data_IF_180831933030
#
_entry.id   IF_180831933030
#
_cell.length_a   1.000
_cell.length_b   1.000
_cell.length_c   1.000
_cell.angle_alpha   90.00
_cell.angle_beta   90.00
_cell.angle_gamma   90.00
#
_symmetry.space_group_name_H-M   'P 1'
#
loop_
_entity.id
_entity.type
_entity.pdbx_description
1 polymer ?
#
# COMPACT_ATOMS: atom_id res chain seq x y z
N UNK A 1 11.64 4.31 -18.26
CA UNK A 1 12.78 3.60 -17.44
C UNK A 1 12.16 1.86 -17.17
N UNK A 2 13.61 1.47 -17.69
CA UNK A 2 13.49 -0.27 -17.37
C UNK A 2 13.19 -0.53 -15.52
N UNK A 3 12.41 -1.23 -15.19
CA UNK A 3 12.21 -1.61 -13.68
C UNK A 3 13.46 -2.57 -13.84
N UNK A 4 14.60 -1.61 -12.74
CA UNK A 4 16.24 -2.43 -12.58
C UNK A 4 15.91 -3.67 -11.71
N UNK A 5 16.29 -4.65 -12.25
CA UNK A 5 16.10 -6.43 -11.92
C UNK A 5 16.74 -6.29 -10.44
N UNK A 6 15.82 -7.14 -9.72
CA UNK A 6 15.99 -7.25 -7.73
C UNK A 6 17.16 -7.72 -8.10
N UNK A 7 17.68 -6.82 -6.89
CA UNK A 7 19.52 -7.36 -6.88
C UNK A 7 19.34 -8.52 -6.49
N UNK A 8 20.34 -9.73 -6.52
CA UNK A 8 20.71 -10.82 -6.18
C UNK A 8 20.60 -10.81 -4.86
N UNK A 9 21.19 -10.06 -3.57
CA UNK A 9 21.41 -9.43 -2.34
C UNK A 9 20.12 -9.83 -1.93
N UNK A 10 19.28 -9.08 -2.16
CA UNK A 10 17.89 -9.27 -1.74
C UNK A 10 17.04 -10.55 -2.07
N UNK A 11 17.59 -11.38 -3.59
CA UNK A 11 16.75 -12.86 -3.58
C UNK A 11 17.13 -13.39 -2.59
N UNK A 12 18.81 -13.34 -2.32
CA UNK A 12 18.96 -14.05 -1.63
C UNK A 12 18.80 -14.06 0.00
N UNK A 13 18.50 -12.91 0.42
CA UNK A 13 17.70 -12.95 1.60
C UNK A 13 16.46 -13.20 1.95
N UNK A 14 15.92 -13.32 1.06
CA UNK A 14 14.53 -13.90 0.72
C UNK A 14 14.28 -15.27 0.88
N UNK A 15 15.22 -15.94 -0.08
CA UNK A 15 15.52 -17.84 -0.01
C UNK A 15 16.20 -17.84 1.54
N UNK A 16 16.76 -17.08 1.78
CA UNK A 16 17.58 -17.58 3.41
C UNK A 16 16.18 -17.66 4.24
N UNK A 17 15.05 -16.63 4.47
CA UNK A 17 14.35 -16.53 5.10
C UNK A 17 13.30 -17.65 4.83
N UNK A 18 13.33 -18.19 3.86
CA UNK A 18 11.85 -19.34 3.34
C UNK A 18 13.03 -20.54 3.98
N UNK A 19 14.39 -20.98 3.62
CA UNK A 19 14.84 -21.92 4.25
C UNK A 19 14.81 -21.55 5.90
N UNK A 20 14.79 -21.02 6.40
CA UNK A 20 14.76 -20.59 8.29
C UNK A 20 13.52 -21.07 8.40
N UNK A 21 12.18 -20.65 7.64
CA UNK A 21 11.04 -21.31 7.64
C UNK A 21 9.73 -20.72 7.91
N UNK A 22 10.25 -18.92 7.60
CA UNK A 22 9.30 -18.69 7.34
C UNK A 22 8.25 -18.45 6.68
N UNK A 23 7.14 -17.80 6.26
CA UNK A 23 6.13 -18.62 5.48
C UNK A 23 6.00 -16.84 4.17
N UNK A 24 5.80 -17.18 3.26
CA UNK A 24 6.38 -16.69 2.12
C UNK A 24 5.51 -15.59 2.20
N UNK A 25 4.27 -15.62 2.66
CA UNK A 25 2.86 -14.33 2.90
C UNK A 25 3.79 -13.07 3.61
N UNK A 26 4.71 -13.66 4.93
CA UNK A 26 5.07 -12.86 5.86
C UNK A 26 5.80 -12.01 5.07
N UNK A 27 7.19 -12.62 4.84
CA UNK A 27 8.09 -12.13 3.82
C UNK A 27 7.76 -11.37 2.71
N UNK A 28 6.38 -11.87 2.15
CA UNK A 28 6.10 -10.60 0.84
C UNK A 28 5.44 -9.52 1.67
N UNK A 29 4.79 -9.42 2.66
CA UNK A 29 4.88 -8.10 3.17
C UNK A 29 5.67 -6.96 3.50
N UNK A 30 7.35 -8.18 4.36
CA UNK A 30 8.23 -7.10 4.70
C UNK A 30 9.16 -6.34 3.29
N UNK A 31 8.49 -7.17 2.49
CA UNK A 31 9.38 -6.59 0.91
C UNK A 31 8.77 -5.89 -0.14
N UNK A 32 6.76 -5.79 0.42
CA UNK A 32 6.09 -5.12 -0.26
C UNK A 32 6.24 -5.88 -1.74
N UNK A 33 6.48 -7.41 -1.77
CA UNK A 33 6.21 -8.29 -3.09
C UNK A 33 5.42 -9.12 -2.80
N UNK A 34 4.30 -9.65 -3.90
CA UNK A 34 3.34 -10.43 -4.07
C UNK A 34 3.78 -12.42 -3.77
N UNK A 35 2.98 -12.97 -3.27
CA UNK A 35 3.47 -14.29 -2.37
C UNK A 35 4.16 -15.17 -3.87
N UNK A 36 3.33 -15.24 -4.85
CA UNK A 36 4.33 -15.60 -6.24
C UNK A 36 5.88 -14.53 -6.72
N UNK A 37 5.76 -13.63 -6.25
CA UNK A 37 7.03 -12.91 -6.79
C UNK A 37 8.26 -13.54 -5.54
N UNK A 38 7.70 -13.74 -4.59
CA UNK A 38 8.76 -14.21 -3.28
C UNK A 38 8.99 -15.87 -4.06
N UNK A 39 7.93 -16.07 -3.98
CA UNK A 39 8.85 -17.68 -4.61
C UNK A 39 9.47 -17.93 -6.04
N UNK A 40 9.84 -16.79 -6.74
CA UNK A 40 10.11 -16.31 -8.45
C UNK A 40 11.75 -16.70 -7.39
N UNK A 41 11.46 -14.74 -7.06
CA UNK A 41 13.16 -14.98 -6.43
C UNK A 41 13.81 -15.80 -5.32
N UNK A 42 13.14 -16.76 -4.79
CA UNK A 42 13.84 -17.60 -4.18
C UNK A 42 14.46 -18.51 -4.71
N UNK A 43 13.59 -18.90 -6.21
CA UNK A 43 14.31 -19.80 -7.29
C UNK A 43 15.37 -19.16 -7.81
N UNK A 44 14.92 -17.65 -8.13
CA UNK A 44 16.48 -16.93 -8.96
C UNK A 44 17.35 -17.20 -8.15
N UNK A 45 17.37 -16.78 -6.80
CA UNK A 45 18.39 -16.69 -6.02
C UNK A 45 18.91 -18.78 -5.89
N UNK A 46 18.47 -19.80 -5.98
CA UNK A 46 19.00 -20.68 -5.95
C UNK A 46 19.31 -21.47 -7.22
N UNK A 47 18.65 -20.44 -8.36
CA UNK A 47 19.81 -20.77 -10.05
C UNK A 47 21.09 -19.61 -9.89
N UNK A 48 21.14 -18.70 -9.39
CA UNK A 48 22.16 -18.44 -9.02
C UNK A 48 23.25 -18.77 -8.06
N UNK A 49 22.63 -19.16 -7.26
CA UNK A 49 23.80 -19.94 -6.06
C UNK A 49 23.98 -21.21 -7.02
N UNK A 50 23.51 -21.79 -7.71
CA UNK A 50 24.23 -22.91 -8.54
C UNK A 50 25.45 -22.39 -9.37
N UNK A 51 25.47 -21.67 -9.78
CA UNK A 51 26.73 -20.95 -10.42
C UNK A 51 27.90 -20.53 -9.47
N UNK A 52 27.81 -20.19 -8.37
CA UNK A 52 28.99 -20.02 -7.36
C UNK A 52 29.84 -21.36 -6.96
N UNK A 53 31.75 -21.34 -7.91
CA UNK A 53 32.28 -22.20 -7.72
C UNK A 53 32.38 -22.87 -6.21
N UNK A 54 32.23 -22.18 -5.55
CA UNK A 54 32.16 -22.92 -4.55
C UNK A 54 31.12 -23.68 -4.33
N UNK A 55 30.00 -23.95 -4.72
CA UNK A 55 28.80 -24.21 -4.68
C UNK A 55 28.93 -25.74 -5.87
N UNK A 56 29.40 -25.54 -6.74
CA UNK A 56 29.34 -26.67 -7.61
C UNK A 56 30.97 -27.02 -7.61
N UNK A 57 31.57 -27.25 -6.50
CA UNK A 57 32.80 -27.85 -6.09
C UNK A 57 32.15 -28.64 -4.96
N UNK A 58 31.08 -28.51 -4.51
CA UNK A 58 30.67 -29.55 -3.04
C UNK A 58 29.34 -30.22 -3.64
N UNK A 59 29.32 -31.68 -3.74
CA UNK A 59 28.46 -32.59 -4.15
C UNK A 59 27.38 -32.76 -3.56
N UNK A 60 27.47 -32.03 -1.86
CA UNK A 60 26.53 -32.38 -1.03
C UNK A 60 25.74 -30.77 -1.64
N UNK A 61 26.47 -29.30 -1.41
CA UNK A 61 25.22 -28.16 -2.08
C UNK A 61 24.65 -28.32 -3.31
N UNK A 62 25.37 -28.63 -4.26
CA UNK A 62 24.62 -29.12 -5.71
C UNK A 62 23.48 -30.54 -5.35
N UNK A 63 23.70 -31.32 -4.84
CA UNK A 63 22.44 -32.11 -4.12
C UNK A 63 21.63 -31.69 -3.84
N UNK A 64 21.37 -30.62 -2.99
CA UNK A 64 20.65 -30.12 -1.56
C UNK A 64 20.09 -29.22 -3.27
N UNK A 65 20.57 -28.22 -3.51
CA UNK A 65 20.10 -27.40 -4.18
C UNK A 65 19.47 -27.59 -5.84
N UNK A 66 19.91 -28.92 -6.17
CA UNK A 66 19.37 -29.53 -7.10
C UNK A 66 17.62 -29.50 -6.79
N UNK A 67 17.02 -29.98 -5.49
CA UNK A 67 16.04 -30.02 -5.10
C UNK A 67 15.21 -28.86 -5.36
N UNK A 68 14.09 -29.18 -5.51
CA UNK A 68 12.65 -28.24 -5.34
C UNK A 68 12.53 -27.49 -3.95
N UNK A 69 12.48 -26.73 -4.34
CA UNK A 69 12.40 -25.18 -3.05
C UNK A 69 11.84 -25.49 -2.22
N UNK A 70 10.07 -26.28 -2.12
CA UNK A 70 9.51 -26.73 -0.94
C UNK A 70 10.61 -28.11 0.07
N UNK A 71 10.94 -28.22 -0.76
CA UNK A 71 12.02 -29.70 -0.09
C UNK A 71 13.29 -29.51 0.42
N UNK A 72 13.82 -28.09 -0.17
CA UNK A 72 14.77 -27.56 0.72
C UNK A 72 14.47 -26.88 1.59
N UNK A 73 13.11 -26.10 1.74
CA UNK A 73 12.61 -25.26 3.00
C UNK A 73 12.58 -26.55 4.29
N UNK A 74 12.39 -27.62 3.27
CA UNK A 74 11.90 -28.64 4.48
C UNK A 74 13.18 -29.60 5.05
N UNK A 75 14.08 -29.77 4.51
CA UNK A 75 15.65 -30.14 5.04
C UNK A 75 16.24 -29.71 5.40
N UNK A 76 16.52 -28.43 5.30
CA UNK A 76 17.38 -27.23 5.80
C UNK A 76 17.52 -27.03 7.46
N UNK A 77 16.23 -27.15 8.19
CA UNK A 77 16.82 -27.48 9.00
C UNK A 77 17.61 -28.49 9.93
N UNK A 78 17.37 -29.17 8.96
CA UNK A 78 18.00 -30.47 9.73
C UNK A 78 19.09 -30.94 9.31
N UNK A 79 19.63 -30.38 8.38
CA UNK A 79 20.61 -30.75 7.64
C UNK A 79 21.98 -29.68 8.15
N UNK A 80 22.85 -30.27 8.85
CA UNK A 80 23.34 -29.17 9.37
C UNK A 80 24.94 -29.60 8.83
N UNK A 81 25.18 -30.27 7.69
CA UNK A 81 26.28 -30.26 6.55
C UNK A 81 26.11 -29.20 5.71
N UNK A 82 24.68 -29.11 5.32
CA UNK A 82 24.39 -28.31 4.33
C UNK A 82 24.28 -26.46 4.59
N UNK A 83 24.13 -26.98 6.25
CA UNK A 83 23.62 -25.58 7.00
C UNK A 83 25.22 -24.46 7.00
N UNK A 84 26.53 -25.66 7.40
CA UNK A 84 27.62 -25.09 7.85
C UNK A 84 28.56 -25.07 6.28
N UNK A 85 27.95 -25.33 5.38
CA UNK A 85 28.71 -25.24 3.83
C UNK A 85 28.18 -23.95 3.03
N UNK A 86 26.66 -23.43 3.15
CA UNK A 86 25.91 -22.74 2.83
C UNK A 86 26.10 -20.91 3.33
N UNK A 87 26.13 -21.42 4.37
CA UNK A 87 26.57 -20.12 5.31
C UNK A 87 27.36 -19.02 5.15
N UNK A 88 29.07 -19.54 4.98
CA UNK A 88 29.79 -18.72 4.33
C UNK A 88 29.47 -18.17 2.97
N UNK A 89 29.00 -18.68 2.01
CA UNK A 89 28.54 -18.66 0.98
C UNK A 89 27.21 -17.61 0.76
N UNK A 90 26.32 -17.67 1.64
CA UNK A 90 24.80 -16.67 1.62
C UNK A 90 25.36 -15.04 2.85
N UNK A 91 26.55 -15.60 3.72
CA UNK A 91 26.56 -14.46 4.05
C UNK A 91 26.69 -13.09 3.24
N UNK A 92 27.52 -12.78 2.49
CA UNK A 92 28.08 -11.64 1.55
C UNK A 92 27.18 -11.03 0.90
N UNK A 93 26.60 -11.80 1.14
CA UNK A 93 24.28 -11.59 0.37
C UNK A 93 23.58 -11.20 1.02
N UNK A 94 23.69 -11.59 2.43
CA UNK A 94 22.73 -11.44 3.60
C UNK A 94 23.77 -10.00 4.43
N UNK A 95 24.54 -9.09 4.60
CA UNK A 95 25.31 -8.47 4.59
C UNK A 95 25.13 -7.14 3.61
N UNK A 96 24.99 -7.45 2.01
CA UNK A 96 24.56 -6.55 1.50
C UNK A 96 23.12 -6.17 1.17
N UNK A 97 22.62 -7.09 2.06
CA UNK A 97 20.58 -6.95 1.74
C UNK A 97 20.22 -6.03 2.65
N UNK A 98 21.40 -6.29 3.91
CA UNK A 98 20.72 -5.41 5.25
C UNK A 98 21.40 -3.70 4.49
N UNK A 99 22.00 -3.59 3.78
CA UNK A 99 22.50 -2.17 3.49
C UNK A 99 21.31 -1.63 2.01
N UNK A 100 20.34 -2.36 1.47
CA UNK A 100 19.38 -1.84 0.43
C UNK A 100 18.07 -1.50 1.08
N UNK A 101 17.48 -0.65 0.97
CA UNK A 101 16.32 -0.14 1.30
C UNK A 101 15.30 -0.51 0.19
N UNK A 102 14.75 -1.83 0.41
CA UNK A 102 14.06 -2.76 -0.96
C UNK A 102 12.34 -2.01 -0.46
N UNK A 103 12.25 -1.93 0.61
CA UNK A 103 10.99 -1.73 1.21
C UNK A 103 10.14 -0.38 0.47
N UNK A 104 11.50 0.54 0.78
CA UNK A 104 10.97 2.06 -0.21
C UNK A 104 10.81 1.78 -2.23
N UNK A 105 11.09 0.83 -2.38
CA UNK A 105 11.40 0.61 -4.17
C UNK A 105 9.88 0.47 -4.49
N UNK A 106 9.36 1.13 -5.25
CA UNK A 106 8.46 0.98 -6.09
C UNK A 106 8.37 -0.60 -7.16
N UNK A 107 7.89 -1.71 -6.48
CA UNK A 107 7.46 -2.96 -7.16
C UNK A 107 7.17 -2.72 -8.33
N UNK A 108 7.52 -3.99 -9.10
CA UNK A 108 6.42 -3.90 -10.41
C UNK A 108 5.12 -4.73 -10.08
N UNK A 109 4.92 -5.21 -9.23
CA UNK A 109 3.87 -6.16 -8.66
C UNK A 109 2.78 -4.88 -7.28
N UNK A 110 3.43 -3.92 -7.28
CA UNK A 110 2.50 -2.96 -6.72
C UNK A 110 1.17 -2.41 -7.88
N UNK A 111 0.20 -2.82 -7.66
CA UNK A 111 -0.85 -2.05 -7.60
C UNK A 111 -0.44 -0.77 -7.55
N UNK A 112 -0.16 0.29 -8.43
CA UNK A 112 -0.36 2.00 -8.35
C UNK A 112 -0.53 2.32 -7.21
N UNK A 113 0.30 2.42 -6.60
CA UNK A 113 0.38 2.82 -4.89
C UNK A 113 -0.76 3.87 -4.37
N UNK A 114 -1.90 3.71 -4.57
CA UNK A 114 -3.11 3.81 -4.15
C UNK A 114 -2.95 4.27 -2.38
N UNK A 115 -1.85 3.61 -1.84
CA UNK A 115 -1.88 4.43 -0.28
C UNK A 115 -1.80 5.91 -0.46
N UNK A 116 -2.93 6.32 -0.32
CA UNK A 116 -3.39 8.20 0.54
C UNK A 116 -2.95 7.44 2.09
N UNK A 117 -2.55 9.00 2.51
CA UNK A 117 -2.48 8.77 3.82
C UNK A 117 -3.62 8.58 4.61
N UNK A 118 -3.41 7.99 5.75
CA UNK A 118 -5.34 7.74 6.18
C UNK A 118 -6.01 8.86 6.65
N UNK A 119 -5.18 9.95 6.98
CA UNK A 119 -6.08 11.06 6.96
C UNK A 119 -6.93 11.59 5.77
N UNK A 120 -6.15 11.70 4.72
CA UNK A 120 -6.32 11.88 3.29
C UNK A 120 -7.82 11.16 2.42
N UNK A 121 -7.14 9.62 3.29
CA UNK A 121 -8.87 8.78 2.85
C UNK A 121 -10.07 8.78 3.74
N UNK A 122 -9.73 9.76 4.81
CA UNK A 122 -11.24 9.87 5.51
C UNK A 122 -11.55 11.40 5.44
N UNK A 123 -10.85 12.18 4.54
CA UNK A 123 -11.08 13.12 4.36
C UNK A 123 -11.81 13.19 2.66
N UNK A 124 -10.89 12.38 2.08
CA UNK A 124 -11.97 11.71 0.89
C UNK A 124 -12.88 10.87 1.05
N UNK A 125 -13.13 10.24 2.29
CA UNK A 125 -14.84 9.80 2.59
C UNK A 125 -15.89 10.91 2.92
N UNK A 126 -15.73 11.61 3.61
CA UNK A 126 -16.18 12.78 4.01
C UNK A 126 -16.58 13.71 3.22
N UNK A 127 -16.09 14.38 2.44
CA UNK A 127 -16.40 14.62 0.63
C UNK A 127 -17.43 14.04 0.17
N UNK A 128 -17.20 12.44 0.00
CA UNK A 128 -18.17 11.90 -0.89
C UNK A 128 -19.45 11.92 0.07
N UNK A 129 -19.62 11.66 1.02
CA UNK A 129 -20.58 11.64 1.94
C UNK A 129 -21.17 13.29 2.11
N UNK A 130 -20.61 13.87 1.83
CA UNK A 130 -21.23 15.87 2.01
C UNK A 130 -21.69 15.85 0.42
N UNK A 131 -21.22 15.12 -0.67
CA UNK A 131 -21.74 14.88 -2.14
C UNK A 131 -23.23 14.53 -2.29
N UNK A 132 -22.92 13.28 -1.51
CA UNK A 132 -24.16 12.17 -1.60
C UNK A 132 -25.40 13.04 -1.12
N UNK A 133 -25.15 13.75 0.15
CA UNK A 133 -25.92 14.11 0.63
C UNK A 133 -26.89 15.20 0.32
N UNK A 134 -26.26 16.09 -0.30
CA UNK A 134 -26.53 17.54 -0.99
C UNK A 134 -26.75 17.29 -2.94
N UNK A 135 -25.76 17.07 -3.04
CA UNK A 135 -25.39 17.87 -4.65
C UNK A 135 -25.94 16.47 -5.69
N UNK A 136 -25.27 15.51 -5.35
CA UNK A 136 -25.32 14.03 -5.83
C UNK A 136 -25.71 12.53 -5.49
N UNK A 137 -27.56 12.98 -5.14
CA UNK A 137 -27.54 11.66 -4.46
C UNK A 137 -27.17 10.15 -4.95
N UNK A 138 -26.58 9.56 -4.28
CA UNK A 138 -26.19 7.97 -4.91
C UNK A 138 -24.58 8.23 -5.25
N UNK A 139 -23.80 9.37 -4.85
CA UNK A 139 -21.88 9.15 -5.18
C UNK A 139 -21.55 8.15 -4.48
N UNK A 140 -20.43 7.67 -4.76
CA UNK A 140 -19.89 6.35 -4.30
C UNK A 140 -18.34 6.78 -4.70
N UNK A 141 -17.47 6.52 -3.38
CA UNK A 141 -16.50 6.49 -3.61
C UNK A 141 -15.13 6.31 -4.76
N UNK A 142 -16.07 5.19 -5.36
CA UNK A 142 -15.33 4.57 -6.92
C UNK A 142 -16.23 5.43 -7.93
N UNK A 143 -17.42 6.11 -7.73
CA UNK A 143 -17.87 7.07 -9.07
C UNK A 143 -17.27 8.32 -8.88
N UNK A 144 -17.04 8.98 -7.82
CA UNK A 144 -16.20 10.26 -7.74
C UNK A 144 -14.32 9.81 -7.78
N UNK A 145 -13.90 8.54 -7.65
CA UNK A 145 -12.04 8.69 -8.10
C UNK A 145 -12.48 8.60 -9.70
N UNK A 146 -13.33 7.61 -10.28
CA UNK A 146 -13.52 7.55 -11.86
C UNK A 146 -13.44 8.99 -12.43
N UNK A 147 -14.36 9.36 -12.16
CA UNK A 147 -14.35 11.23 -12.35
C UNK A 147 -13.47 11.59 -12.23
N UNK A 148 -12.65 11.84 -10.74
CA UNK A 148 -11.74 12.70 -10.65
C UNK A 148 -10.19 12.07 -11.89
N UNK A 149 -10.48 10.82 -12.02
CA UNK A 149 -9.19 10.40 -13.13
C UNK A 149 -9.20 10.82 -14.73
N UNK A 150 -10.48 10.37 -15.22
CA UNK A 150 -11.21 10.66 -16.31
C UNK A 150 -10.99 11.94 -16.88
N UNK A 151 -11.49 13.37 -15.62
CA UNK A 151 -11.38 14.71 -15.73
C UNK A 151 -9.82 14.70 -15.98
N UNK A 152 -8.76 14.35 -15.46
CA UNK A 152 -7.73 14.42 -15.33
C UNK A 152 -6.85 14.57 -16.57
N UNK A 153 -7.19 13.02 -17.11
CA UNK A 153 -6.93 13.03 -18.28
C UNK A 153 -7.32 13.20 -19.57
N UNK A 154 -7.97 13.71 -19.33
CA UNK A 154 -8.81 14.45 -20.66
C UNK A 154 -8.05 16.06 -20.86
N UNK A 155 -8.28 16.49 -19.48
CA UNK A 155 -7.60 17.92 -19.14
C UNK A 155 -6.56 17.71 -19.68
N UNK A 156 -5.70 16.51 -19.46
CA UNK A 156 -3.69 17.15 -19.87
C UNK A 156 -3.41 15.85 -21.15
N UNK A 157 -4.78 15.56 -22.14
CA UNK A 157 -5.04 15.16 -23.64
C UNK A 157 -5.16 16.37 -24.42
N UNK A 158 -6.00 17.46 -23.80
CA UNK A 158 -6.35 18.63 -24.47
C UNK A 158 -5.16 19.73 -24.38
N UNK A 159 -4.32 19.68 -23.39
CA UNK A 159 -3.14 20.49 -23.32
C UNK A 159 -1.51 19.91 -23.22
N UNK A 160 -1.29 19.77 -24.20
CA UNK A 160 0.28 19.41 -24.53
C UNK A 160 0.93 20.48 -24.43
N UNK A 161 1.68 20.50 -23.41
CA UNK A 161 2.96 20.73 -22.83
C UNK A 161 3.51 19.58 -21.19
N UNK A 162 5.04 19.80 -21.63
CA UNK A 162 5.57 18.64 -20.90
C UNK A 162 5.55 18.79 -19.10
N UNK A 163 4.88 17.77 -18.46
CA UNK A 163 4.76 17.74 -17.42
C UNK A 163 5.85 17.62 -16.18
N UNK A 164 6.21 18.58 -14.94
CA UNK A 164 6.64 18.11 -13.81
C UNK A 164 5.73 18.49 -12.80
N UNK A 165 5.17 17.06 -12.36
CA UNK A 165 4.30 17.09 -11.53
C UNK A 165 4.33 17.84 -10.39
N UNK A 166 5.29 18.09 -9.59
CA UNK A 166 5.51 18.78 -8.20
C UNK A 166 5.12 20.30 -8.37
N UNK A 167 4.34 20.95 -8.87
CA UNK A 167 3.73 22.29 -9.43
C UNK A 167 2.44 22.65 -10.42
N UNK A 168 1.64 21.68 -10.41
CA UNK A 168 0.24 22.16 -10.51
C UNK A 168 -0.60 21.95 -9.59
N UNK A 169 -1.03 22.99 -9.36
CA UNK A 169 -2.46 23.56 -8.48
C UNK A 169 -3.52 22.47 -9.03
N UNK A 170 -3.93 21.56 -8.17
CA UNK A 170 -5.41 21.01 -8.38
C UNK A 170 -6.34 21.84 -8.63
N UNK A 171 -7.18 22.49 -9.53
CA UNK A 171 -8.39 23.12 -9.75
C UNK A 171 -8.97 22.86 -8.33
N UNK A 172 -9.03 24.00 -7.61
CA UNK A 172 -9.88 24.21 -6.72
C UNK A 172 -11.47 23.98 -7.19
N UNK A 173 -11.71 22.99 -6.26
CA UNK A 173 -13.12 22.94 -6.29
C UNK A 173 -13.84 24.23 -5.88
N UNK A 174 -14.43 25.01 -6.75
CA UNK A 174 -15.32 25.93 -6.30
C UNK A 174 -15.65 26.27 -5.08
N UNK A 175 -15.54 26.35 -3.85
CA UNK A 175 -16.13 26.50 -2.65
C UNK A 175 -17.15 27.55 -2.95
N UNK A 176 -18.43 26.85 -3.13
CA UNK A 176 -19.91 27.35 -3.45
C UNK A 176 -20.00 27.75 -1.59
N UNK A 177 -19.99 28.99 -2.25
CA UNK A 177 -20.50 29.99 -0.99
C UNK A 177 -21.19 29.65 -0.40
N UNK A 178 -21.27 29.64 1.17
CA UNK A 178 -22.39 29.02 1.86
C UNK A 178 -23.34 30.05 2.14
N UNK A 179 -24.69 30.06 2.03
CA UNK A 179 -25.60 30.97 2.14
C UNK A 179 -25.02 31.47 3.51
N UNK A 180 -24.81 32.69 4.16
CA UNK A 180 -24.54 33.14 5.81
C UNK A 180 -26.08 32.67 6.11
N UNK A 181 -25.80 31.37 6.77
CA UNK A 181 -26.67 31.03 7.60
C UNK A 181 -27.46 32.42 9.03
N UNK A 182 -28.19 33.02 9.02
CA UNK A 182 -29.00 34.23 9.90
C UNK A 182 -29.20 33.09 11.14
N UNK A 183 -28.24 33.11 11.71
CA UNK A 183 -27.92 32.25 13.17
C UNK A 183 -28.92 32.98 14.36
N UNK A 184 -29.33 34.47 13.88
CA UNK A 184 -30.14 34.94 14.94
C UNK A 184 -31.54 34.76 14.51
N UNK A 185 -32.02 34.37 13.46
CA UNK A 185 -33.51 33.52 13.26
C UNK A 185 -33.49 32.39 12.82
N UNK A 186 -32.26 31.53 13.32
CA UNK A 186 -32.74 30.09 13.73
C UNK A 186 -32.58 30.15 15.16
N UNK A 187 -31.88 30.70 15.74
CA UNK A 187 -32.12 30.89 17.20
C UNK A 187 -33.52 31.22 17.90
N UNK A 188 -33.90 32.16 17.10
CA UNK A 188 -35.65 32.21 17.47
C UNK A 188 -36.23 31.16 17.35
N UNK A 189 -36.53 30.89 15.76
CA UNK A 189 -37.48 29.41 15.44
C UNK A 189 -36.56 28.16 16.35
N UNK A 190 -35.82 28.32 17.16
CA UNK A 190 -35.44 26.78 18.39
C UNK A 190 -36.35 27.30 19.40
N UNK A 191 -35.66 28.57 19.87
CA UNK A 191 -36.80 28.95 21.56
C UNK A 191 -38.04 28.92 21.01
N UNK A 192 -38.67 29.31 19.99
CA UNK A 192 -40.16 29.31 19.92
C UNK A 192 -40.77 27.89 19.76
N UNK A 193 -40.09 26.87 18.90
CA UNK A 193 -40.40 25.82 18.61
C UNK A 193 -40.24 25.14 20.45
N UNK A 194 -39.36 25.23 21.05
CA UNK A 194 -38.93 25.03 22.46
C UNK A 194 -40.49 25.42 23.47
N UNK A 195 -40.88 26.37 23.12
CA UNK A 195 -41.97 27.06 24.00
C UNK A 195 -43.34 26.14 23.64
N UNK A 196 -43.61 25.98 22.40
CA UNK A 196 -44.66 25.80 22.40
C UNK A 196 -44.35 24.33 22.54
N UNK A 197 -43.44 23.62 22.79
CA UNK A 197 -43.16 22.22 23.50
C UNK A 197 -43.62 22.28 25.12
N UNK A 198 -43.01 23.26 25.53
CA UNK A 198 -42.80 23.52 27.21
C UNK A 198 -44.69 23.82 27.34
N UNK A 199 -45.39 24.58 26.45
CA UNK A 199 -46.88 24.78 26.43
C UNK A 199 -48.09 23.54 26.10
N UNK A 200 -47.02 22.71 25.32
CA UNK A 200 -47.72 21.49 24.66
C UNK A 200 -48.11 20.59 26.12
N UNK A 201 -46.85 20.67 26.86
CA UNK A 201 -46.89 19.67 27.94
C UNK A 201 -47.52 20.54 29.72
N UNK A 202 -47.94 21.27 29.13
CA UNK A 202 -48.60 22.32 30.68
C UNK A 202 -47.25 22.30 31.59
N UNK A 203 -45.90 23.03 30.78
CA UNK A 203 -44.88 23.77 31.96
C UNK A 203 -44.86 25.29 31.51
N UNK A 204 -45.83 25.58 30.87
CA UNK A 204 -45.40 27.03 30.54
C UNK A 204 -45.39 27.75 32.11
N UNK A 205 -44.03 29.25 32.03
CA UNK A 205 -43.77 29.54 33.31
C UNK A 205 -45.17 30.22 33.50
N UNK A 206 -45.47 30.49 34.94
CA UNK A 206 -46.79 31.67 35.34
C UNK A 206 -46.22 32.45 35.25
N UNK A 207 -46.88 33.74 34.56
CA UNK A 207 -46.47 34.95 34.88
C UNK A 207 -46.91 35.34 36.15
N UNK A 208 -45.39 36.48 36.65
CA UNK A 208 -45.72 36.89 37.88
C UNK A 208 -46.58 38.46 37.50
#
# INVERSE_FOLDING_TARGET
MGAKSTPLAIKVAIYERLLSGQMSREIGRSYVLSQPTVLKYANDAVDELRRIRAVEASPVLLGFLSRKLKTQCFQYPDDEEVRLLMAPILEPYLARAESINFAGRESADQPLSTRVSRSTEEEFLQIVSSLADGQRPGMTPSALLRELVENFVALHRANKPALNPASTPIPHVVQSSIPAVDTEALLADVMDAVRIQFAQHGLAPKPD
#
